data_IF_475286901939
#
_entry.id   IF_475286901939
#
_cell.length_a   1.000
_cell.length_b   1.000
_cell.length_c   1.000
_cell.angle_alpha   90.00
_cell.angle_beta   90.00
_cell.angle_gamma   90.00
#
_symmetry.space_group_name_H-M   'P 1'
#
loop_
_entity.id
_entity.type
_entity.pdbx_description
1 polymer ?
#
# COMPACT_ATOMS: atom_id res chain seq x y z
N UNK A 1 -3.81 2.65 17.33
CA UNK A 1 -4.24 1.32 16.70
C UNK A 1 -5.03 1.07 15.41
N UNK A 2 -4.66 0.14 14.83
CA UNK A 2 -5.38 0.28 13.51
C UNK A 2 -5.51 -0.97 13.48
N UNK A 3 -7.13 -1.31 13.32
CA UNK A 3 -8.08 -2.40 12.87
C UNK A 3 -8.42 -3.06 11.40
N UNK A 4 -8.89 -4.17 11.63
CA UNK A 4 -8.94 -4.60 9.81
C UNK A 4 -10.04 -3.56 9.28
N UNK A 5 -10.91 -2.97 9.80
CA UNK A 5 -11.87 -2.38 9.14
C UNK A 5 -10.81 -0.60 8.40
N UNK A 6 -9.72 -0.39 8.69
CA UNK A 6 -8.82 0.81 8.89
C UNK A 6 -8.60 0.54 7.20
N UNK A 7 -7.71 -0.75 6.92
CA UNK A 7 -7.21 -1.28 5.91
C UNK A 7 -7.59 -1.95 4.82
N UNK A 8 -8.81 -2.83 4.90
CA UNK A 8 -9.42 -4.02 4.30
C UNK A 8 -9.91 -2.86 3.09
N UNK A 9 -9.59 -3.87 2.07
CA UNK A 9 -10.00 -3.84 0.63
C UNK A 9 -11.75 -3.80 0.62
N UNK A 10 -12.47 -2.48 0.49
CA UNK A 10 -13.81 -2.75 1.05
C UNK A 10 -14.80 -3.84 -0.18
N UNK A 11 -15.68 -3.93 0.63
CA UNK A 11 -16.76 -5.00 -0.54
C UNK A 11 -17.08 -5.00 -1.54
N UNK A 12 -16.74 -3.37 -2.05
CA UNK A 12 -17.34 -3.14 -3.31
C UNK A 12 -16.01 -3.75 -4.57
N UNK A 13 -15.05 -3.55 -3.83
CA UNK A 13 -13.92 -3.97 -4.64
C UNK A 13 -13.04 -5.41 -4.51
N UNK A 14 -14.06 -5.66 -3.78
CA UNK A 14 -13.36 -7.27 -4.06
C UNK A 14 -13.67 -8.10 -4.63
N UNK A 15 -12.78 -9.28 -5.77
CA UNK A 15 -12.91 -9.54 -6.56
C UNK A 15 -13.34 -11.05 -6.09
N UNK A 16 -14.19 -12.05 -6.68
CA UNK A 16 -14.07 -13.15 -6.30
C UNK A 16 -15.28 -13.51 -7.53
N UNK A 17 -14.96 -15.27 -7.49
CA UNK A 17 -15.57 -16.15 -8.45
C UNK A 17 -16.30 -16.99 -7.92
N UNK A 18 -17.42 -17.68 -8.57
CA UNK A 18 -18.55 -18.40 -8.35
C UNK A 18 -18.51 -19.98 -8.57
N UNK A 19 -18.99 -20.67 -8.15
CA UNK A 19 -18.90 -22.01 -7.38
C UNK A 19 -19.36 -22.62 -9.27
N UNK A 20 -19.81 -22.03 -9.90
CA UNK A 20 -19.82 -22.72 -11.26
C UNK A 20 -19.52 -22.22 -12.17
N UNK A 21 -18.49 -21.46 -11.98
CA UNK A 21 -17.99 -21.03 -13.13
C UNK A 21 -16.67 -21.84 -13.66
N UNK A 22 -16.48 -21.58 -15.17
CA UNK A 22 -15.63 -22.67 -15.67
C UNK A 22 -13.82 -22.50 -15.14
N UNK A 23 -12.94 -23.19 -15.03
CA UNK A 23 -11.68 -23.20 -14.75
C UNK A 23 -11.09 -22.05 -15.69
N UNK A 24 -11.43 -22.01 -17.13
CA UNK A 24 -10.85 -20.89 -18.11
C UNK A 24 -11.47 -19.63 -17.58
N UNK A 25 -12.33 -19.25 -17.21
CA UNK A 25 -13.29 -17.80 -16.76
C UNK A 25 -12.02 -17.64 -15.51
N UNK A 26 -12.23 -18.25 -14.53
CA UNK A 26 -11.43 -18.30 -12.76
C UNK A 26 -10.20 -17.79 -13.37
N UNK A 27 -9.56 -19.12 -14.28
CA UNK A 27 -7.72 -18.20 -14.82
C UNK A 27 -7.82 -16.70 -15.23
N UNK A 28 -9.20 -16.59 -16.04
CA UNK A 28 -8.86 -15.20 -16.80
C UNK A 28 -9.36 -13.87 -15.80
N UNK A 29 -10.01 -14.41 -14.89
CA UNK A 29 -10.65 -13.35 -13.72
C UNK A 29 -8.95 -13.18 -12.83
N UNK A 30 -8.19 -14.03 -12.39
CA UNK A 30 -7.56 -13.73 -11.65
C UNK A 30 -5.91 -13.16 -12.43
N UNK A 31 -6.07 -13.90 -13.25
CA UNK A 31 -4.63 -12.99 -14.14
C UNK A 31 -4.88 -11.72 -14.60
N UNK A 32 -6.88 -11.04 -15.09
CA UNK A 32 -6.87 -9.87 -15.21
C UNK A 32 -6.95 -8.88 -14.03
N UNK A 33 -7.13 -9.58 -12.67
CA UNK A 33 -7.12 -9.02 -11.49
C UNK A 33 -5.49 -8.97 -10.59
N UNK A 34 -4.54 -9.80 -11.36
CA UNK A 34 -3.07 -9.96 -10.49
C UNK A 34 -3.06 -10.54 -9.08
N UNK A 35 -4.44 -11.20 -9.17
CA UNK A 35 -4.61 -11.99 -8.01
C UNK A 35 -3.93 -13.26 -8.00
N UNK A 36 -3.01 -14.09 -6.78
CA UNK A 36 -3.07 -15.82 -6.56
C UNK A 36 -4.13 -16.08 -5.83
N UNK A 37 -5.08 -15.30 -5.63
CA UNK A 37 -6.15 -16.20 -4.41
C UNK A 37 -7.15 -15.40 -4.58
N UNK A 38 -8.17 -16.33 -4.77
CA UNK A 38 -9.86 -15.23 -4.86
C UNK A 38 -10.67 -16.08 -3.73
N UNK A 39 -11.66 -15.55 -3.29
CA UNK A 39 -13.16 -16.15 -2.34
C UNK A 39 -13.93 -16.70 -3.64
N UNK A 40 -14.31 -17.60 -3.05
CA UNK A 40 -15.43 -18.50 -4.31
C UNK A 40 -16.51 -18.28 -3.78
N UNK A 41 -17.85 -17.57 -4.06
CA UNK A 41 -19.33 -17.65 -3.27
C UNK A 41 -19.93 -18.67 -4.11
N UNK A 42 -21.23 -18.86 -3.19
CA UNK A 42 -22.25 -19.67 -4.04
C UNK A 42 -22.76 -19.00 -4.79
N UNK A 43 -23.83 -18.06 -4.07
CA UNK A 43 -25.10 -17.28 -5.48
C UNK A 43 -24.31 -15.88 -4.32
N UNK A 44 -23.61 -14.84 -3.23
CA UNK A 44 -23.78 -14.04 -3.18
C UNK A 44 -22.13 -14.35 -2.48
N UNK A 45 -21.68 -12.55 -2.28
CA UNK A 45 -20.46 -12.45 -1.44
C UNK A 45 -20.61 -13.27 0.03
N UNK A 46 -21.71 -12.51 0.51
CA UNK A 46 -22.09 -12.93 1.80
C UNK A 46 -22.36 -14.89 2.00
N UNK A 47 -22.05 -15.28 0.97
CA UNK A 47 -22.15 -17.14 0.93
C UNK A 47 -21.08 -17.29 0.66
N UNK A 48 -20.22 -17.51 1.22
CA UNK A 48 -18.14 -17.91 1.02
C UNK A 48 -18.23 -19.73 0.95
N UNK A 49 -18.31 -19.83 -0.17
CA UNK A 49 -17.59 -21.34 -0.41
C UNK A 49 -16.30 -21.53 0.31
N UNK A 50 -15.10 -21.20 0.19
CA UNK A 50 -13.99 -21.23 0.39
C UNK A 50 -13.11 -20.26 -0.41
N UNK A 51 -11.54 -20.23 -0.05
CA UNK A 51 -10.70 -19.51 -0.96
C UNK A 51 -10.12 -20.45 -2.27
N UNK A 52 -9.92 -20.15 -3.39
CA UNK A 52 -9.20 -20.48 -4.74
C UNK A 52 -7.85 -20.55 -4.71
N UNK A 53 -7.06 -21.16 -5.27
CA UNK A 53 -5.85 -20.68 -5.37
C UNK A 53 -5.20 -20.83 -6.81
N UNK A 54 -4.60 -20.14 -8.05
CA UNK A 54 -4.23 -20.55 -8.89
C UNK A 54 -3.23 -21.40 -9.04
N UNK A 55 -2.21 -21.76 -8.23
CA UNK A 55 -1.66 -22.75 -8.55
C UNK A 55 -2.36 -24.38 -8.60
N UNK A 56 -3.32 -24.31 -7.81
CA UNK A 56 -4.40 -24.91 -7.43
C UNK A 56 -4.69 -25.70 -8.96
N UNK A 57 -5.59 -24.21 -9.53
CA UNK A 57 -6.49 -25.14 -10.78
C UNK A 57 -4.99 -25.03 -11.75
N UNK A 58 -4.02 -24.40 -11.97
CA UNK A 58 -3.07 -25.22 -12.67
C UNK A 58 -2.39 -26.74 -12.57
N UNK A 59 -2.56 -26.91 -11.31
CA UNK A 59 -2.06 -28.47 -10.88
C UNK A 59 -3.09 -29.20 -11.52
N UNK A 60 -4.34 -29.00 -11.27
CA UNK A 60 -5.29 -29.86 -11.79
C UNK A 60 -5.64 -29.65 -13.28
N UNK A 61 -5.63 -28.62 -13.67
CA UNK A 61 -5.55 -29.11 -14.80
C UNK A 61 -4.34 -29.79 -16.27
N UNK A 62 -2.80 -29.31 -15.44
CA UNK A 62 -2.37 -30.05 -15.63
C UNK A 62 -2.34 -31.70 -15.55
N UNK A 63 -3.28 -32.33 -14.19
CA UNK A 63 -2.83 -33.71 -13.95
C UNK A 63 -4.54 -34.02 -15.27
N UNK A 64 -4.65 -33.41 -15.46
CA UNK A 64 -5.71 -33.94 -16.69
C UNK A 64 -7.46 -34.41 -15.80
N UNK A 65 -7.24 -33.35 -15.03
CA UNK A 65 -8.37 -34.17 -13.66
C UNK A 65 -9.84 -33.33 -14.50
N UNK A 66 -10.90 -33.72 -14.41
CA UNK A 66 -12.42 -32.94 -14.64
C UNK A 66 -12.44 -31.90 -13.97
N UNK A 67 -12.84 -31.07 -14.37
CA UNK A 67 -12.84 -30.01 -13.71
C UNK A 67 -14.02 -29.95 -12.38
N UNK A 68 -13.50 -29.77 -10.67
CA UNK A 68 -14.03 -29.16 -9.78
C UNK A 68 -13.52 -28.71 -9.25
N UNK A 69 -14.28 -27.15 -8.56
CA UNK A 69 -13.72 -26.55 -7.80
C UNK A 69 -14.04 -27.09 -6.61
N UNK A 70 -14.93 -27.67 -5.78
CA UNK A 70 -15.00 -28.49 -4.72
C UNK A 70 -13.80 -28.92 -4.14
N UNK A 71 -13.25 -30.04 -4.90
CA UNK A 71 -11.90 -30.46 -4.48
C UNK A 71 -10.80 -29.52 -3.94
N UNK A 72 -10.68 -28.01 -4.69
CA UNK A 72 -9.66 -27.14 -4.62
C UNK A 72 -9.64 -26.29 -3.81
N UNK A 73 -11.27 -26.12 -2.74
CA UNK A 73 -11.60 -24.97 -1.77
C UNK A 73 -10.71 -25.32 -0.62
N UNK A 74 -9.77 -24.11 0.18
CA UNK A 74 -9.49 -24.07 0.84
C UNK A 74 -9.93 -23.52 1.95
N UNK A 75 -10.39 -23.53 3.27
CA UNK A 75 -11.29 -23.13 4.12
C UNK A 75 -10.99 -21.21 4.51
N UNK A 76 -11.59 -20.74 3.86
CA UNK A 76 -11.50 -19.29 4.36
C UNK A 76 -11.22 -18.82 6.34
N UNK A 77 -10.89 -17.63 6.10
CA UNK A 77 -10.40 -17.29 7.36
C UNK A 77 -11.54 -16.14 7.88
N UNK A 78 -12.54 -16.09 8.75
CA UNK A 78 -13.18 -14.78 8.91
C UNK A 78 -12.94 -14.21 10.34
N UNK A 79 -13.20 -12.94 10.29
CA UNK A 79 -12.29 -12.01 10.87
C UNK A 79 -13.51 -10.53 11.39
N UNK A 80 -13.79 -10.70 13.05
CA UNK A 80 -14.70 -8.97 12.90
C UNK A 80 -13.35 -7.88 12.49
N UNK A 81 -14.23 -6.82 11.72
CA UNK A 81 -13.79 -5.08 11.51
C UNK A 81 -12.87 -4.81 12.05
N UNK A 82 -13.49 -5.23 14.35
CA UNK A 82 -12.56 -4.58 15.26
C UNK A 82 -11.18 -5.29 15.50
N UNK A 83 -10.72 -6.82 15.07
CA UNK A 83 -9.59 -7.08 15.28
C UNK A 83 -8.56 -6.27 14.92
N UNK A 84 -7.63 -6.29 15.90
CA UNK A 84 -5.92 -5.53 15.82
C UNK A 84 -4.88 -6.00 14.78
N UNK A 85 -4.56 -5.27 13.75
CA UNK A 85 -3.43 -6.04 12.66
C UNK A 85 -2.66 -6.74 13.14
N UNK A 86 -1.86 -6.44 14.51
CA UNK A 86 -0.87 -7.04 14.59
C UNK A 86 -1.57 -9.01 15.20
N UNK A 87 -2.17 -8.54 15.92
CA UNK A 87 -3.57 -9.70 16.15
C UNK A 87 -3.94 -10.85 14.88
N UNK A 88 -4.72 -9.56 14.16
CA UNK A 88 -4.95 -10.23 12.42
C UNK A 88 -3.46 -11.48 11.90
N UNK A 89 -2.96 -10.89 11.69
CA UNK A 89 -1.27 -10.80 11.51
C UNK A 89 -0.58 -12.45 11.83
N UNK A 90 -0.92 -12.67 13.16
CA UNK A 90 -0.51 -13.70 14.19
C UNK A 90 -1.60 -15.00 13.84
N UNK A 91 -3.05 -14.46 13.78
CA UNK A 91 -3.97 -15.44 13.45
C UNK A 91 -3.84 -15.62 12.01
N UNK A 92 -3.30 -15.60 11.14
CA UNK A 92 -3.03 -15.56 9.16
C UNK A 92 -2.12 -16.43 9.58
N UNK A 93 -0.94 -16.03 10.48
CA UNK A 93 0.47 -16.87 10.26
C UNK A 93 0.60 -18.15 10.96
N UNK A 94 -0.69 -18.40 11.81
CA UNK A 94 -0.71 -20.01 13.04
C UNK A 94 -0.99 -20.23 11.71
N UNK A 95 -2.46 -20.09 11.36
CA UNK A 95 -3.45 -20.69 10.27
C UNK A 95 -3.27 -20.88 8.90
N UNK A 96 -1.87 -20.15 8.86
CA UNK A 96 -1.62 -20.04 7.78
C UNK A 96 -2.35 -20.18 6.68
N UNK A 97 -2.56 -18.51 6.53
CA UNK A 97 -3.89 -18.25 5.55
C UNK A 97 -3.15 -16.95 5.27
N UNK A 98 -3.36 -16.72 4.13
CA UNK A 98 -2.55 -15.30 3.38
C UNK A 98 -4.02 -14.46 2.73
N UNK A 99 -4.76 -14.64 3.24
CA UNK A 99 -6.19 -14.08 2.96
C UNK A 99 -7.56 -14.08 4.13
N UNK A 100 -7.79 -13.02 4.58
CA UNK A 100 -8.74 -13.17 5.36
C UNK A 100 -9.90 -12.59 4.96
N UNK A 101 -10.98 -12.73 5.03
CA UNK A 101 -12.63 -12.14 5.21
C UNK A 101 -13.09 -11.37 6.34
N UNK A 102 -13.22 -10.28 6.30
CA UNK A 102 -14.03 -9.26 7.38
C UNK A 102 -15.01 -9.56 7.22
N UNK A 103 -16.19 -9.57 8.55
CA UNK A 103 -17.67 -10.05 8.42
C UNK A 103 -18.04 -9.21 9.32
N UNK A 104 -19.42 -8.62 9.22
CA UNK A 104 -20.05 -7.75 10.43
C UNK A 104 -20.63 -8.58 11.39
N UNK A 105 -21.15 -8.50 12.68
CA UNK A 105 -21.95 -9.34 13.31
C UNK A 105 -23.34 -9.90 12.64
N UNK A 106 -23.62 -10.08 11.39
CA UNK A 106 -24.71 -10.38 10.79
C UNK A 106 -24.68 -11.62 9.70
N UNK A 107 -23.18 -11.59 9.41
CA UNK A 107 -22.18 -12.27 8.66
C UNK A 107 -22.32 -11.88 7.49
N UNK A 108 -22.19 -10.65 7.07
CA UNK A 108 -21.89 -10.37 5.91
C UNK A 108 -20.90 -9.77 5.94
N UNK A 109 -20.30 -9.89 4.43
CA UNK A 109 -18.79 -9.16 4.12
C UNK A 109 -18.79 -8.18 4.06
N UNK A 110 -17.41 -7.71 4.81
CA UNK A 110 -17.71 -6.23 4.56
C UNK A 110 -16.52 -6.09 3.78
N UNK A 111 -15.24 -6.55 3.73
CA UNK A 111 -13.93 -6.83 3.20
C UNK A 111 -12.99 -7.88 3.07
N UNK A 112 -12.19 -7.55 2.57
CA UNK A 112 -11.10 -8.19 2.50
C UNK A 112 -9.60 -8.02 2.96
N UNK A 113 -8.51 -8.88 3.46
CA UNK A 113 -7.57 -8.54 3.98
C UNK A 113 -6.63 -9.33 3.32
N UNK A 114 -5.34 -9.12 2.68
CA UNK A 114 -4.42 -9.99 2.55
C UNK A 114 -3.42 -9.91 3.75
N UNK A 115 -2.12 -11.00 3.76
CA UNK A 115 -1.14 -10.83 4.27
C UNK A 115 -0.08 -9.83 3.96
N UNK A 116 -0.03 -10.30 2.79
CA UNK A 116 1.14 -8.82 2.44
C UNK A 116 0.52 -6.96 2.54
N UNK A 117 -0.42 -7.08 2.04
CA UNK A 117 -1.43 -5.46 2.86
C UNK A 117 -1.46 -5.09 4.67
N UNK A 118 -1.77 -6.34 5.39
CA UNK A 118 -0.81 -6.40 7.10
C UNK A 118 0.84 -6.23 6.59
N UNK A 119 1.36 -6.43 6.37
CA UNK A 119 2.88 -6.41 6.19
C UNK A 119 3.01 -5.02 6.00
N UNK A 120 2.79 -4.25 4.71
CA UNK A 120 2.69 -2.89 4.55
C UNK A 120 2.27 -1.94 5.19
N UNK A 121 1.01 -2.44 5.97
CA UNK A 121 -0.09 -1.41 6.82
C UNK A 121 1.57 -1.73 8.10
N UNK A 122 2.00 -2.35 8.77
CA UNK A 122 2.62 -2.62 10.04
C UNK A 122 3.99 -2.21 9.98
N UNK A 123 4.70 -2.54 8.80
CA UNK A 123 6.31 -2.65 8.59
C UNK A 123 6.37 -1.21 8.15
N UNK A 124 5.15 -0.54 7.60
CA UNK A 124 5.67 0.57 6.54
C UNK A 124 5.90 0.12 4.61
N UNK A 125 6.27 1.10 4.37
CA UNK A 125 6.88 0.77 2.87
C UNK A 125 8.71 -0.11 3.33
N UNK A 126 8.31 -1.76 3.19
CA UNK A 126 9.49 -2.18 3.38
C UNK A 126 10.82 -1.60 2.46
N UNK A 127 11.65 -0.34 2.71
CA UNK A 127 12.74 -0.02 2.12
C UNK A 127 13.72 -1.38 1.89
N UNK A 128 13.68 -1.81 0.15
CA UNK A 128 14.35 -3.16 0.23
C UNK A 128 15.63 -2.81 0.93
N UNK A 129 16.34 -3.95 1.71
CA UNK A 129 18.01 -3.79 2.33
C UNK A 129 18.71 -3.95 1.08
N UNK A 130 18.34 -4.12 -0.17
CA UNK A 130 18.92 -4.01 -1.60
C UNK A 130 18.68 -2.68 -1.96
N UNK A 131 18.05 -1.71 -1.71
CA UNK A 131 17.88 -0.37 -1.84
C UNK A 131 19.34 -0.23 -1.03
N UNK A 132 20.29 0.17 -1.99
CA UNK A 132 21.94 0.71 -1.40
C UNK A 132 20.78 1.96 -0.84
N UNK A 133 20.89 2.53 0.18
CA UNK A 133 20.72 3.50 1.29
C UNK A 133 20.83 4.94 -0.44
N UNK A 134 19.92 5.19 -1.25
CA UNK A 134 19.88 6.20 -2.17
C UNK A 134 20.15 7.66 -1.59
N UNK A 135 21.13 8.02 -1.09
CA UNK A 135 21.46 9.58 -0.37
C UNK A 135 20.10 10.03 -1.29
N UNK A 136 19.56 11.55 -0.23
CA UNK A 136 18.23 11.57 -1.04
C UNK A 136 19.14 12.75 -2.31
N UNK A 137 18.53 12.39 -3.61
CA UNK A 137 19.45 13.04 -4.68
C UNK A 137 19.09 14.29 -5.02
N UNK A 138 19.94 15.38 -4.87
CA UNK A 138 20.57 16.70 -4.90
C UNK A 138 20.93 16.51 -6.46
N UNK A 139 20.37 17.52 -7.36
CA UNK A 139 21.15 17.53 -9.05
C UNK A 139 21.02 19.00 -9.12
N UNK A 140 22.01 19.56 -9.85
CA UNK A 140 21.97 21.01 -10.04
C UNK A 140 22.04 20.93 -11.60
N UNK A 141 21.31 22.19 -12.38
CA UNK A 141 21.17 21.75 -13.26
C UNK A 141 21.94 23.08 -14.26
N UNK A 142 22.40 22.85 -15.30
CA UNK A 142 23.26 23.86 -15.94
C UNK A 142 22.46 25.45 -15.81
N UNK A 143 21.10 25.31 -15.80
CA UNK A 143 20.48 26.93 -15.53
C UNK A 143 20.37 27.58 -14.15
N UNK A 144 21.24 26.47 -13.06
CA UNK A 144 21.58 27.25 -12.28
C UNK A 144 20.50 26.31 -11.02
N UNK A 145 19.18 25.90 -11.31
CA UNK A 145 18.17 25.11 -10.71
C UNK A 145 18.69 24.24 -9.92
N UNK A 146 17.76 23.65 -8.35
CA UNK A 146 18.58 22.60 -8.00
C UNK A 146 17.23 21.99 -8.14
N UNK A 147 17.39 20.40 -8.51
CA UNK A 147 16.23 19.34 -8.38
C UNK A 147 16.52 18.82 -7.04
N UNK A 148 16.11 18.65 -6.07
CA UNK A 148 15.65 17.90 -4.53
C UNK A 148 14.91 17.02 -4.08
N UNK A 149 14.86 15.89 -3.82
CA UNK A 149 14.36 14.96 -2.96
C UNK A 149 13.56 15.52 -1.55
N UNK A 150 12.70 15.71 -1.00
CA UNK A 150 11.90 16.35 -0.50
C UNK A 150 12.77 15.69 0.84
N UNK A 151 12.74 14.61 0.82
CA UNK A 151 13.78 13.42 2.12
C UNK A 151 15.24 14.20 1.97
N UNK A 152 15.19 14.82 1.48
CA UNK A 152 16.71 15.15 1.67
C UNK A 152 17.22 16.77 2.65
N UNK A 153 18.18 16.12 3.45
CA UNK A 153 18.34 17.08 5.22
C UNK A 153 18.64 18.41 4.22
N UNK A 154 17.97 19.56 5.06
CA UNK A 154 18.53 21.23 4.60
C UNK A 154 19.70 21.27 4.85
N UNK A 155 20.59 20.98 5.34
CA UNK A 155 22.18 21.39 6.06
C UNK A 155 22.65 21.04 4.42
N UNK A 156 22.26 20.09 3.79
CA UNK A 156 23.00 19.44 2.37
C UNK A 156 22.64 20.71 1.32
N UNK A 157 21.43 21.18 1.50
CA UNK A 157 20.78 22.12 1.06
C UNK A 157 21.68 23.37 1.02
N UNK A 158 21.49 23.65 2.23
CA UNK A 158 22.55 24.71 2.37
C UNK A 158 23.93 25.14 2.09
N UNK A 159 24.77 23.58 1.71
CA UNK A 159 25.67 23.83 1.03
C UNK A 159 26.22 24.68 -0.24
N UNK A 160 24.96 24.49 -0.92
CA UNK A 160 24.62 25.31 -2.30
C UNK A 160 24.42 26.38 -2.30
N UNK A 161 23.23 26.59 -1.29
CA UNK A 161 22.36 27.92 -1.14
C UNK A 161 22.58 28.66 -0.13
N UNK A 162 23.26 28.82 0.85
CA UNK A 162 23.43 29.25 1.99
C UNK A 162 22.04 28.74 2.97
N UNK A 163 22.74 29.64 4.49
CA UNK A 163 21.63 29.25 5.38
C UNK A 163 20.26 29.85 5.23
N UNK A 164 19.44 28.70 5.27
CA UNK A 164 17.94 28.60 5.03
C UNK A 164 17.40 28.28 6.58
N UNK A 165 17.78 27.95 7.72
CA UNK A 165 16.93 27.91 8.86
C UNK A 165 17.84 28.61 9.68
N UNK A 166 17.16 29.37 11.12
CA UNK A 166 17.64 29.94 11.60
C UNK A 166 18.09 28.70 13.07
N UNK A 167 18.87 29.09 13.61
CA UNK A 167 19.04 28.03 15.23
C UNK A 167 18.16 27.44 15.75
N UNK A 168 17.22 28.26 16.46
CA UNK A 168 15.74 27.73 16.88
C UNK A 168 14.75 26.89 16.17
N UNK A 169 15.06 26.96 14.46
CA UNK A 169 13.93 26.29 13.71
C UNK A 169 14.88 25.20 13.48
N UNK A 170 15.98 24.55 13.54
CA UNK A 170 16.53 23.06 13.09
C UNK A 170 16.40 22.08 14.51
N UNK A 171 15.44 22.38 15.12
CA UNK A 171 15.32 21.47 16.38
C UNK A 171 14.09 20.51 15.59
N UNK A 172 13.37 21.09 14.76
CA UNK A 172 12.37 20.81 14.78
C UNK A 172 11.89 20.21 13.03
N UNK A 173 12.93 21.03 12.30
CA UNK A 173 12.40 21.16 10.72
C UNK A 173 14.49 20.15 9.99
N UNK A 174 14.27 18.71 9.40
CA UNK A 174 15.57 18.06 9.30
C UNK A 174 15.43 18.48 7.91
N UNK A 175 13.83 18.10 7.15
CA UNK A 175 14.38 17.78 5.73
C UNK A 175 13.69 19.32 4.95
N UNK A 176 14.03 19.28 3.50
CA UNK A 176 13.59 20.02 2.51
C UNK A 176 12.43 20.15 2.64
N UNK A 177 11.51 18.95 2.57
CA UNK A 177 10.00 19.00 2.43
C UNK A 177 9.46 19.30 3.59
N UNK A 178 10.00 18.79 4.70
CA UNK A 178 9.57 20.09 6.04
C UNK A 178 9.48 21.39 5.63
N UNK A 179 11.08 22.00 5.40
CA UNK A 179 11.13 23.60 5.22
C UNK A 179 10.15 24.08 4.61
N UNK A 180 9.97 23.85 3.56
CA UNK A 180 8.86 24.17 2.40
C UNK A 180 7.59 24.15 3.09
N UNK A 181 7.24 22.96 3.99
CA UNK A 181 6.11 22.76 4.53
C UNK A 181 5.45 24.16 5.69
N UNK A 182 6.79 24.10 6.43
CA UNK A 182 6.79 24.96 7.43
C UNK A 182 6.52 26.63 7.18
N UNK A 183 7.48 26.84 6.15
CA UNK A 183 7.18 28.26 5.02
C UNK A 183 5.88 27.97 4.75
N UNK A 184 4.98 27.07 3.88
CA UNK A 184 3.82 27.56 3.15
C UNK A 184 2.85 27.36 4.61
N UNK A 185 2.88 26.96 5.87
CA UNK A 185 1.92 26.62 6.68
C UNK A 185 1.37 25.41 6.76
N UNK A 186 1.48 24.65 5.40
CA UNK A 186 0.68 23.69 4.98
C UNK A 186 1.11 22.72 3.88
N UNK A 187 0.71 21.65 3.71
CA UNK A 187 1.53 20.91 2.72
C UNK A 187 0.90 21.53 1.31
N UNK A 188 2.01 22.11 0.30
CA UNK A 188 1.80 22.75 -1.14
C UNK A 188 1.35 21.98 -1.99
N UNK A 189 0.53 22.23 -2.85
CA UNK A 189 0.16 21.34 -3.87
C UNK A 189 1.63 21.09 -5.10
N UNK A 190 1.29 20.54 -6.15
CA UNK A 190 1.83 20.32 -7.53
C UNK A 190 2.01 20.72 -8.33
N UNK A 191 3.03 21.60 -8.36
CA UNK A 191 3.33 23.48 -9.52
C UNK A 191 2.89 24.15 -8.62
N UNK A 192 3.12 24.27 -7.18
CA UNK A 192 3.20 25.45 -6.31
C UNK A 192 4.06 26.07 -6.23
N UNK A 193 4.62 26.84 -5.86
CA UNK A 193 6.08 27.79 -5.88
C UNK A 193 5.84 28.45 -4.31
N UNK A 194 6.39 27.75 -3.48
CA UNK A 194 6.61 28.21 -2.38
C UNK A 194 7.95 29.69 -1.99
N UNK A 195 7.81 30.44 -1.82
CA UNK A 195 8.80 31.83 -1.57
C UNK A 195 9.28 31.34 0.25
N UNK A 196 10.84 31.54 0.03
CA UNK A 196 11.62 31.14 1.13
C UNK A 196 12.18 33.08 1.38
N UNK A 197 12.36 33.22 2.93
CA UNK A 197 12.51 34.77 3.47
C UNK A 197 14.22 34.80 2.77
N UNK A 198 14.64 33.74 2.61
CA UNK A 198 16.13 33.95 1.91
C UNK A 198 16.36 34.04 0.19
N UNK A 199 15.02 34.39 -0.31
CA UNK A 199 14.67 34.55 -1.69
C UNK A 199 14.45 33.51 -2.35
N UNK A 200 15.03 32.24 -1.99
CA UNK A 200 14.79 31.18 -2.71
C UNK A 200 13.01 30.54 -3.12
N UNK A 201 13.13 30.55 -3.93
CA UNK A 201 11.54 29.46 -4.30
C UNK A 201 11.91 27.97 -4.57
N UNK A 202 10.53 27.01 -4.29
CA UNK A 202 10.48 25.89 -4.60
C UNK A 202 9.17 25.70 -5.29
N UNK A 203 9.74 25.07 -5.95
CA UNK A 203 8.15 24.65 -6.86
C UNK A 203 8.36 22.93 -6.65
N UNK A 204 6.83 22.73 -6.31
CA UNK A 204 6.67 21.54 -5.80
C UNK A 204 6.43 20.77 -7.30
N UNK A 205 7.49 19.74 -7.64
CA UNK A 205 7.44 19.21 -8.71
C UNK A 205 6.70 17.55 -8.64
N UNK A 206 6.42 17.11 -7.13
CA UNK A 206 5.68 16.00 -7.01
C UNK A 206 5.41 15.81 -5.22
N UNK A 207 4.43 15.31 -5.00
CA UNK A 207 3.41 14.98 -3.56
C UNK A 207 2.17 14.54 -3.68
N UNK A 208 1.84 14.31 -2.79
CA UNK A 208 0.49 13.64 -2.56
C UNK A 208 0.20 15.27 -1.29
N UNK A 209 -1.34 14.68 -0.98
CA UNK A 209 -2.02 15.65 0.23
C UNK A 209 -1.41 15.73 1.16
N UNK A 210 -0.42 14.84 1.87
CA UNK A 210 0.35 14.72 3.36
C UNK A 210 2.15 14.79 3.24
N UNK A 211 2.11 15.03 1.66
CA UNK A 211 3.54 14.89 2.03
C UNK A 211 4.07 14.99 0.10
N UNK A 212 5.62 16.03 0.33
CA UNK A 212 6.05 16.14 -0.75
C UNK A 212 7.10 14.56 -1.18
N UNK A 213 7.57 15.04 -2.49
CA UNK A 213 8.45 14.21 -2.75
C UNK A 213 9.52 14.96 -3.65
N UNK A 214 9.06 15.76 -4.44
CA UNK A 214 10.07 16.23 -5.52
C UNK A 214 9.97 17.76 -5.30
N UNK A 215 11.19 18.69 -5.27
CA UNK A 215 11.18 19.70 -5.39
C UNK A 215 12.39 20.50 -6.16
#
# INVERSE_FOLDING_TARGET
>A
DLNASDVMIPRADIVSVGMTESFSDIITQMTAANHSRLPVRRETLDDIAGIIHIKDVFAHLHAGKAPDIDTLLRPALFVAPSIRLLDLLHEMRLRRRHLALVVDEFGGVDGLITIEDLVEEIVGEIEDEHDEAVQPQITVNDDGTILAEARLEVEALEILTGQLLEDDDRDEIDTVGGLVCAVAGRVPGRGEVVRHPSGLQFEVLEGDPRRLSLL
#
